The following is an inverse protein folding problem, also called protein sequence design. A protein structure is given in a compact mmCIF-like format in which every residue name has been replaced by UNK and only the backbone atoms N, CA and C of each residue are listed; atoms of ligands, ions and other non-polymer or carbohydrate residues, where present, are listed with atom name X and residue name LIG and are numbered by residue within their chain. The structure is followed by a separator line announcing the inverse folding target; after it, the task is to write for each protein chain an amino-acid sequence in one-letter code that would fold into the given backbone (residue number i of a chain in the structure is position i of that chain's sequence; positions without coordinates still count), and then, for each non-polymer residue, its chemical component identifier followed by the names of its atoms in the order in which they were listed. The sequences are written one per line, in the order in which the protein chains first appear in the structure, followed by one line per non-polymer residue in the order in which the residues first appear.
data_IF_433260001706
#
_entry.id   IF_433260001706
#
_cell.length_a   1.000
_cell.length_b   1.000
_cell.length_c   1.000
_cell.angle_alpha   90.00
_cell.angle_beta   90.00
_cell.angle_gamma   90.00
#
_symmetry.space_group_name_H-M   'P 1'
#
loop_
_entity.id
_entity.type
_entity.pdbx_description
1 polymer ?
#
# COMPACT_ATOMS: atom_id res chain seq x y z
N UNK A 1 -8.01 -20.06 9.40
CA UNK A 1 -7.52 -19.18 9.71
C UNK A 1 -7.36 -18.29 8.60
N UNK A 2 -8.18 -17.14 8.21
CA UNK A 2 -8.22 -15.94 7.26
C UNK A 2 -7.02 -15.06 8.14
N UNK A 3 -6.09 -15.34 7.31
CA UNK A 3 -5.00 -14.24 7.55
C UNK A 3 -5.12 -12.89 7.00
N UNK A 4 -5.83 -12.02 7.95
CA UNK A 4 -6.27 -10.47 8.22
C UNK A 4 -4.74 -9.89 7.64
N UNK A 5 -4.46 -9.67 6.07
CA UNK A 5 -3.26 -9.11 5.81
C UNK A 5 -4.23 -7.44 5.47
N UNK A 6 -5.16 -7.08 5.93
CA UNK A 6 -5.53 -5.45 5.44
C UNK A 6 -4.52 -4.34 6.43
N UNK A 7 -3.85 -4.85 7.31
CA UNK A 7 -2.46 -4.23 8.01
C UNK A 7 -1.48 -4.19 7.35
N UNK A 8 -0.86 -5.27 6.83
CA UNK A 8 0.15 -5.71 6.19
C UNK A 8 0.15 -4.73 4.63
N UNK A 9 -1.11 -4.91 4.15
CA UNK A 9 -1.20 -3.85 2.65
C UNK A 9 -1.26 -2.74 2.85
N UNK A 10 -2.07 -1.99 4.11
CA UNK A 10 -2.23 -0.94 4.45
C UNK A 10 -0.82 -0.07 4.66
N UNK A 11 0.46 -0.72 5.56
CA UNK A 11 1.48 -0.39 5.88
C UNK A 11 2.50 -0.17 4.18
N UNK A 12 2.67 -1.61 4.05
CA UNK A 12 3.18 -1.70 2.30
C UNK A 12 2.57 -0.39 1.45
N UNK A 13 1.27 0.13 1.61
CA UNK A 13 0.82 0.82 0.55
C UNK A 13 1.07 2.70 1.36
N UNK A 14 1.06 2.47 2.44
CA UNK A 14 1.63 3.88 3.06
C UNK A 14 2.92 4.18 3.16
N UNK A 15 3.66 2.98 2.79
CA UNK A 15 5.33 3.21 2.63
C UNK A 15 5.78 4.00 1.51
N UNK A 16 4.55 3.76 -0.16
CA UNK A 16 4.74 4.41 -1.16
C UNK A 16 3.58 5.17 -1.65
N UNK A 17 3.44 6.02 -0.52
CA UNK A 17 2.62 6.97 -0.87
C UNK A 17 2.64 8.00 -1.73
N UNK A 18 4.03 8.58 -1.59
CA UNK A 18 4.79 9.65 -2.63
C UNK A 18 4.38 9.13 -4.11
N UNK A 19 4.56 7.90 -4.46
CA UNK A 19 4.64 7.63 -5.25
C UNK A 19 3.09 7.33 -5.97
N UNK A 20 2.05 6.71 -5.19
CA UNK A 20 0.86 6.39 -5.79
C UNK A 20 0.42 8.23 -5.30
N UNK A 21 0.49 9.19 -4.92
CA UNK A 21 0.39 10.44 -4.99
C UNK A 21 0.70 10.77 -6.50
N UNK A 22 1.87 10.99 -6.63
CA UNK A 22 2.25 11.06 -8.04
C UNK A 22 1.95 10.39 -9.60
N UNK A 23 2.11 9.08 -9.56
CA UNK A 23 2.04 8.28 -10.69
C UNK A 23 0.06 7.95 -10.52
N UNK A 24 -0.79 7.96 -9.65
CA UNK A 24 -1.83 7.39 -10.01
C UNK A 24 -3.09 8.24 -9.27
N UNK A 25 -2.73 9.13 -8.44
CA UNK A 25 -3.86 10.26 -8.22
C UNK A 25 -4.03 11.51 -8.77
N UNK A 26 -3.17 11.68 -9.90
CA UNK A 26 -2.69 12.42 -11.03
C UNK A 26 -3.09 11.89 -12.21
N UNK A 27 -3.59 10.91 -12.79
CA UNK A 27 -3.65 9.93 -13.97
C UNK A 27 -5.23 9.75 -13.48
N UNK A 28 -6.58 10.82 -14.07
CA UNK A 28 -7.67 10.17 -14.26
C UNK A 28 -7.79 9.06 -15.29
N UNK A 29 -7.16 8.37 -16.27
CA UNK A 29 -7.60 7.45 -16.52
C UNK A 29 -7.18 5.68 -15.88
N UNK A 30 -6.15 6.05 -14.61
CA UNK A 30 -5.56 4.89 -14.07
C UNK A 30 -7.07 4.87 -12.80
N UNK A 31 -7.33 6.08 -12.82
CA UNK A 31 -8.49 6.25 -11.86
C UNK A 31 -9.52 5.61 -12.15
N UNK A 32 -9.99 5.49 -13.54
CA UNK A 32 -10.93 5.04 -14.20
C UNK A 32 -10.89 3.71 -14.34
N UNK A 33 -9.45 3.18 -14.58
CA UNK A 33 -9.41 1.90 -14.75
C UNK A 33 -9.69 1.10 -13.25
N UNK A 34 -9.20 1.80 -11.95
CA UNK A 34 -9.55 1.01 -10.80
C UNK A 34 -11.15 1.15 -10.28
N UNK A 35 -12.16 1.90 -11.20
CA UNK A 35 -13.40 1.59 -11.05
C UNK A 35 -14.28 0.49 -11.92
N UNK A 36 -13.54 0.52 -13.44
CA UNK A 36 -14.15 -0.62 -14.59
C UNK A 36 -13.13 -2.07 -13.90
N UNK A 37 -11.79 -2.25 -12.74
CA UNK A 37 -11.97 -3.34 -12.40
C UNK A 37 -12.77 -3.42 -10.83
N UNK A 38 -13.71 -2.52 -10.34
CA UNK A 38 -14.34 -3.17 -9.60
C UNK A 38 -13.49 -2.77 -7.80
N UNK A 39 -12.37 -1.82 -7.93
CA UNK A 39 -11.13 -1.59 -6.65
C UNK A 39 -11.86 -0.62 -6.26
N UNK A 40 -12.86 -0.07 -6.88
CA UNK A 40 -13.35 1.26 -6.21
C UNK A 40 -14.34 1.92 -6.79
N UNK A 41 -15.57 2.36 -5.93
CA UNK A 41 -16.88 2.50 -7.09
C UNK A 41 -16.62 4.35 -7.67
N UNK A 42 -18.16 4.50 -7.57
CA UNK A 42 -18.10 6.02 -8.65
C UNK A 42 -17.92 7.60 -7.95
N UNK A 43 -18.34 6.89 -6.41
CA UNK A 43 -18.26 7.70 -5.08
C UNK A 43 -17.07 7.98 -4.67
N UNK A 44 -16.49 6.85 -4.99
CA UNK A 44 -14.75 7.17 -4.65
C UNK A 44 -13.92 7.81 -5.59
N UNK A 45 -14.23 7.93 -6.73
CA UNK A 45 -13.87 8.33 -8.17
C UNK A 45 -14.00 9.67 -8.10
N UNK A 46 -15.29 10.01 -7.79
CA UNK A 46 -15.71 11.61 -7.44
C UNK A 46 -14.85 12.19 -6.40
N UNK A 47 -14.74 11.74 -5.34
CA UNK A 47 -13.70 11.84 -3.96
C UNK A 47 -12.25 11.97 -4.71
N UNK A 48 -11.44 11.30 -5.19
CA UNK A 48 -10.36 11.69 -5.60
C UNK A 48 -10.12 11.95 -6.45
N UNK A 49 -11.00 12.82 -7.96
CA UNK A 49 -10.60 13.69 -8.36
C UNK A 49 -11.27 15.30 -7.62
N UNK A 50 -11.89 15.43 -6.65
CA UNK A 50 -12.40 16.49 -6.01
C UNK A 50 -11.26 17.29 -6.15
N UNK A 51 -11.43 18.61 -6.46
CA UNK A 51 -10.23 19.63 -6.45
C UNK A 51 -11.40 20.75 -5.26
N UNK A 52 -10.28 21.07 -4.35
CA UNK A 52 -10.76 21.95 -3.55
C UNK A 52 -9.80 23.48 -3.46
N UNK A 53 -10.18 24.65 -4.31
CA UNK A 53 -9.17 25.87 -3.72
C UNK A 53 -8.86 26.33 -2.72
N UNK A 54 -9.56 26.19 -1.42
CA UNK A 54 -9.35 26.52 -0.58
C UNK A 54 -8.43 25.72 0.55
N UNK A 55 -8.21 24.76 0.11
CA UNK A 55 -7.55 23.57 1.19
C UNK A 55 -5.91 23.39 0.01
N UNK A 56 -4.77 23.10 1.14
CA UNK A 56 -3.54 22.80 0.19
C UNK A 56 -3.81 21.83 -0.28
N UNK A 57 -3.08 21.69 -1.02
CA UNK A 57 -3.08 20.41 -2.56
C UNK A 57 -2.56 19.30 -2.00
N UNK A 58 -1.49 19.07 -1.33
CA UNK A 58 -0.72 18.15 -0.69
C UNK A 58 -1.67 17.61 0.21
N UNK A 59 -2.14 18.32 0.84
CA UNK A 59 -2.78 17.93 2.05
C UNK A 59 -4.00 17.26 1.58
N UNK A 60 -5.27 17.76 0.77
CA UNK A 60 -6.26 16.80 0.24
C UNK A 60 -5.50 15.63 -1.10
N UNK A 61 -4.05 15.70 -1.72
CA UNK A 61 -3.77 14.80 -2.08
C UNK A 61 -3.35 13.51 -1.15
N UNK A 62 -2.95 13.88 -0.14
CA UNK A 62 -2.37 12.94 1.33
C UNK A 62 -3.77 12.31 1.52
N UNK A 63 -4.64 13.09 1.76
CA UNK A 63 -6.31 12.88 2.46
C UNK A 63 -6.81 11.32 1.64
N UNK A 64 -6.76 11.79 0.40
CA UNK A 64 -7.24 11.02 -1.04
C UNK A 64 -6.33 9.76 -1.05
N UNK A 65 -4.93 9.94 -1.02
CA UNK A 65 -4.22 8.92 -0.93
C UNK A 65 -4.70 7.68 0.29
N UNK A 66 -4.53 8.38 1.55
CA UNK A 66 -4.71 7.85 2.55
C UNK A 66 -6.34 6.99 2.11
N UNK A 67 -7.16 7.50 2.00
CA UNK A 67 -8.78 6.91 1.89
C UNK A 67 -8.44 5.55 0.80
N UNK A 68 -7.99 5.85 -0.46
CA UNK A 68 -7.88 4.75 -1.52
C UNK A 68 -6.88 3.54 -0.94
N UNK A 69 -5.51 4.23 -0.14
CA UNK A 69 -5.31 3.24 0.81
C UNK A 69 -5.99 1.99 2.14
N UNK A 70 -7.12 2.86 2.81
CA UNK A 70 -8.08 2.30 2.98
C UNK A 70 -8.71 1.34 2.67
N UNK A 71 -9.67 2.03 1.32
CA UNK A 71 -10.64 0.75 0.63
C UNK A 71 -9.78 -0.15 -0.26
N UNK A 72 -8.41 -0.35 -0.46
CA UNK A 72 -7.87 -1.62 -0.84
C UNK A 72 -7.48 -2.34 0.09
N UNK A 73 -6.80 -1.70 1.56
CA UNK A 73 -6.71 -2.83 2.69
C UNK A 73 -8.05 -3.53 3.40
N UNK A 74 -9.18 -2.29 3.06
CA UNK A 74 -9.55 -2.53 4.07
C UNK A 74 -10.87 -4.28 3.20
N UNK A 75 -10.71 -4.40 1.93
CA UNK A 75 -10.95 -5.51 1.23
C UNK A 75 -9.98 -6.38 1.26
N UNK A 76 -8.65 -6.39 1.83
CA UNK A 76 -8.04 -7.25 2.21
C UNK A 76 -6.85 -7.94 0.49
N UNK A 77 -6.33 -9.09 0.70
CA UNK A 77 -5.49 -8.95 -0.36
C UNK A 77 -6.60 -9.38 -1.65
N UNK A 78 -7.38 -9.60 -2.10
CA UNK A 78 -8.22 -9.63 -3.07
C UNK A 78 -8.33 -8.84 -3.70
N UNK A 79 -8.91 -7.44 -2.99
CA UNK A 79 -8.65 -6.40 -3.91
C UNK A 79 -8.03 -5.80 -3.98
N UNK A 80 -6.15 -5.70 -3.43
CA UNK A 80 -5.05 -5.45 -3.48
C UNK A 80 -4.53 -5.88 -4.70
N UNK A 81 -5.19 -7.21 -4.93
CA UNK A 81 -4.61 -7.92 -6.15
C UNK A 81 -4.91 -7.31 -7.36
N UNK A 82 -6.34 -6.98 -7.38
CA UNK A 82 -7.02 -6.30 -8.43
C UNK A 82 -6.18 -5.54 -8.60
N UNK A 83 -6.37 -4.44 -7.64
CA UNK A 83 -5.24 -2.89 -7.92
C UNK A 83 -4.25 -3.43 -8.28
N UNK A 84 -3.33 -4.02 -8.05
CA UNK A 84 -2.21 -4.18 -8.97
C UNK A 84 -2.48 -4.42 -10.26
N UNK A 85 -3.34 -5.36 -10.84
CA UNK A 85 -3.67 -5.81 -11.99
C UNK A 85 -4.15 -4.51 -12.70
N UNK A 86 -4.64 -3.81 -12.14
CA UNK A 86 -5.74 -2.38 -12.68
C UNK A 86 -4.31 -1.83 -13.68
N UNK A 87 -3.20 -1.41 -12.34
CA UNK A 87 -2.48 -0.47 -12.58
C UNK A 87 -1.16 -0.96 -13.48
N UNK A 88 -0.69 -2.18 -13.57
CA UNK A 88 0.04 -2.62 -14.06
C UNK A 88 0.82 -2.56 -15.81
N UNK A 89 0.27 -1.79 -16.47
CA UNK A 89 0.13 -0.98 -17.88
C UNK A 89 0.83 0.42 -17.24
N UNK A 90 0.09 1.49 -16.86
CA UNK A 90 0.52 2.19 -16.25
C UNK A 90 1.04 2.92 -15.36
N UNK A 91 1.27 1.94 -14.55
CA UNK A 91 1.77 2.80 -13.26
C UNK A 91 3.10 1.38 -12.78
N UNK A 92 3.89 1.69 -14.02
CA UNK A 92 5.01 0.43 -13.83
C UNK A 92 6.23 1.13 -12.52
N UNK A 93 6.45 2.19 -12.67
CA UNK A 93 7.36 2.97 -11.26
C UNK A 93 6.95 1.88 -9.96
N UNK A 94 5.68 1.90 -9.61
CA UNK A 94 4.88 1.72 -8.35
C UNK A 94 4.68 -0.03 -8.38
N UNK A 95 4.41 -0.52 -9.65
CA UNK A 95 4.15 -1.85 -9.32
C UNK A 95 5.41 -2.33 -9.30
N UNK A 96 7.01 -2.26 -9.53
CA UNK A 96 8.53 -2.55 -9.50
C UNK A 96 8.39 -2.37 -8.10
N UNK A 97 8.08 -1.10 -7.72
CA UNK A 97 8.43 -0.98 -5.92
C UNK A 97 7.57 -2.04 -5.31
N UNK A 98 6.24 -2.29 -5.16
CA UNK A 98 5.57 -3.19 -4.76
C UNK A 98 5.96 -4.35 -4.60
N UNK A 99 6.31 -4.79 -5.79
CA UNK A 99 7.34 -6.42 -5.91
C UNK A 99 8.63 -6.15 -5.53
N UNK A 100 9.26 -5.18 -5.27
CA UNK A 100 10.85 -5.14 -4.76
C UNK A 100 10.54 -5.48 -3.45
N UNK A 101 9.50 -4.49 -2.67
CA UNK A 101 9.34 -4.91 -1.40
C UNK A 101 9.13 -6.32 -0.91
N UNK A 102 7.69 -6.59 -2.06
CA UNK A 102 7.43 -8.50 -1.89
C UNK A 102 8.40 -9.57 -1.59
N UNK A 103 9.26 -9.16 -2.70
CA UNK A 103 10.39 -9.91 -2.67
C UNK A 103 11.50 -10.02 -1.76
N UNK A 104 11.58 -8.40 -1.19
CA UNK A 104 12.70 -8.17 0.07
C UNK A 104 11.78 -9.16 1.65
N UNK A 105 10.52 -9.12 1.72
CA UNK A 105 9.82 -10.16 2.47
C UNK A 105 10.79 -11.80 2.30
N UNK A 106 10.52 -12.04 1.63
CA UNK A 106 10.88 -13.46 1.40
C UNK A 106 13.07 -13.41 1.80
N UNK A 107 13.61 -12.42 2.35
CA UNK A 107 15.30 -11.92 2.61
C UNK A 107 15.72 -11.38 2.69
N UNK A 108 14.56 -11.24 4.24
CA UNK A 108 14.43 -10.93 5.80
C UNK A 108 15.08 -11.73 6.13
N UNK A 109 16.90 -11.60 7.14
CA UNK A 109 17.35 -12.84 7.33
C UNK A 109 16.41 -12.45 8.73
N UNK A 110 16.32 -13.67 9.02
CA UNK A 110 16.06 -13.95 10.48
C UNK A 110 16.90 -13.71 11.18
N UNK A 111 17.29 -12.49 11.58
CA UNK A 111 18.31 -12.48 12.87
C UNK A 111 17.47 -13.50 14.20
N UNK A 112 18.08 -14.42 14.13
CA UNK A 112 18.35 -15.86 14.94
C UNK A 112 18.36 -14.93 16.58
N UNK A 113 17.62 -15.27 17.10
CA UNK A 113 17.72 -15.42 18.78
C UNK A 113 19.26 -15.45 19.15
N UNK A 114 19.31 -14.53 19.51
CA UNK A 114 20.74 -14.25 20.34
C UNK A 114 20.32 -14.43 22.04
N UNK A 115 19.43 -16.06 21.87
CA UNK A 115 19.33 -16.96 23.36
C UNK A 115 20.34 -17.67 23.50
N UNK A 116 21.49 -17.06 24.02
CA UNK A 116 22.39 -17.63 24.73
C UNK A 116 22.05 -18.06 26.48
N UNK A 117 21.15 -18.28 26.89
CA UNK A 117 21.20 -18.82 28.14
C UNK A 117 22.43 -19.94 28.45
N UNK A 118 22.89 -19.78 29.74
CA UNK A 118 23.32 -21.02 30.76
C UNK A 118 25.01 -20.57 30.63
N UNK A 119 25.93 -19.80 31.62
CA UNK A 119 25.83 -21.46 32.37
C UNK A 119 26.82 -21.06 33.56
N UNK A 120 26.44 -20.83 34.83
CA UNK A 120 26.57 -20.57 36.57
C UNK A 120 28.36 -21.22 36.22
N UNK A 121 29.18 -20.72 37.46
CA UNK A 121 29.93 -21.38 38.53
C UNK A 121 30.84 -20.54 38.97
N UNK A 122 30.46 -20.60 40.22
CA UNK A 122 31.50 -20.35 41.82
C UNK A 122 33.20 -19.84 42.02
N UNK A 123 32.78 -18.75 42.73
CA UNK A 123 33.96 -18.92 43.91
C UNK A 123 35.51 -18.79 43.40
N UNK A 124 36.06 -17.31 43.69
CA UNK A 124 36.75 -17.60 44.98
C UNK A 124 37.37 -16.03 45.62
#
# INVERSE_FOLDING_TARGET
MTTDHTKEISDLLTKYKSILIQDLLTNKAVLQSLVDETVIDKNDLDFLLKTDDNENENELNDKKCQYLIDLISKEGLKCFKRFCYSIESECKILIAALINDSLNYGNSPKNSNGESSASSTNDR
#
